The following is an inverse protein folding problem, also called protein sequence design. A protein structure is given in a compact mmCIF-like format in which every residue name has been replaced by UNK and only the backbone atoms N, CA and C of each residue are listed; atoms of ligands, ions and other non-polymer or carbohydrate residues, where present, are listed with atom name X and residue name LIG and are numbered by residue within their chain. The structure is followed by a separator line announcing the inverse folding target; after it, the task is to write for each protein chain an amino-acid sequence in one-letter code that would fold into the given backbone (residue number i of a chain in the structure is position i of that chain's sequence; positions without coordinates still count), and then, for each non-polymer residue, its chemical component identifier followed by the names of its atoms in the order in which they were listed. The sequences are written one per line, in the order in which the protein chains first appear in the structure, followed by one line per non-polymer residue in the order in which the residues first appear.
data_IF_309353961591
#
_entry.id   IF_309353961591
#
_cell.length_a   1.000
_cell.length_b   1.000
_cell.length_c   1.000
_cell.angle_alpha   90.00
_cell.angle_beta   90.00
_cell.angle_gamma   90.00
#
_symmetry.space_group_name_H-M   'P 1'
#
loop_
_entity.id
_entity.type
_entity.pdbx_description
1 polymer ?
#
# COMPACT_ATOMS: atom_id res chain seq x y z
N UNK A 1 6.63 -21.03 -1.85
CA UNK A 1 6.47 -20.34 -2.46
C UNK A 1 4.90 -20.01 -2.93
N UNK A 2 4.43 -18.63 -2.66
CA UNK A 2 2.55 -18.64 -2.54
C UNK A 2 2.50 -18.40 -4.47
N UNK A 3 1.97 -19.34 -4.67
CA UNK A 3 1.41 -19.54 -6.50
C UNK A 3 0.02 -18.57 -6.48
N UNK A 4 0.02 -17.25 -6.22
CA UNK A 4 -0.53 -15.92 -7.13
C UNK A 4 -0.58 -16.48 -8.54
N UNK A 5 -1.58 -16.93 -8.80
CA UNK A 5 -1.67 -16.99 -10.68
C UNK A 5 -2.99 -16.87 -11.28
N UNK A 6 -4.13 -16.81 -10.14
CA UNK A 6 -5.37 -17.17 -11.04
C UNK A 6 -5.73 -15.81 -10.92
N UNK A 7 -6.25 -14.73 -12.11
CA UNK A 7 -7.30 -13.23 -12.63
C UNK A 7 -8.41 -13.13 -11.17
N UNK A 8 -7.73 -12.11 -10.49
CA UNK A 8 -9.18 -12.23 -9.74
C UNK A 8 -8.79 -12.51 -8.19
N UNK A 9 -7.69 -12.80 -7.50
CA UNK A 9 -7.10 -13.46 -6.70
C UNK A 9 -6.80 -12.16 -6.10
N UNK A 10 -7.44 -11.53 -5.03
CA UNK A 10 -7.38 -10.16 -3.87
C UNK A 10 -7.04 -10.61 -2.06
N UNK A 11 -6.74 -12.28 -2.59
CA UNK A 11 -6.47 -12.88 -1.10
C UNK A 11 -5.40 -12.06 -0.44
N UNK A 12 -5.05 -11.94 0.83
CA UNK A 12 -4.10 -11.39 1.79
C UNK A 12 -2.71 -11.51 1.56
N UNK A 13 -2.36 -12.72 1.16
CA UNK A 13 -1.07 -13.11 0.68
C UNK A 13 -0.83 -12.64 -1.10
N UNK A 14 -2.07 -12.51 -1.97
CA UNK A 14 -1.67 -12.48 -3.08
C UNK A 14 -2.52 -10.84 -4.02
N UNK A 15 -2.55 -9.53 -2.77
CA UNK A 15 -2.31 -8.25 -3.07
C UNK A 15 -1.36 -8.00 -4.46
N UNK A 16 -1.48 -6.63 -4.97
CA UNK A 16 -1.02 -5.91 -5.95
C UNK A 16 0.31 -5.93 -4.88
N UNK A 17 0.44 -5.15 -4.11
CA UNK A 17 1.38 -4.57 -3.21
C UNK A 17 2.46 -5.55 -2.87
N UNK A 18 1.91 -6.51 -2.63
CA UNK A 18 2.79 -7.66 -2.19
C UNK A 18 3.47 -8.40 -3.73
N UNK A 19 2.46 -8.32 -4.58
CA UNK A 19 2.92 -8.94 -6.07
C UNK A 19 4.15 -7.74 -6.56
N UNK A 20 4.20 -6.71 -6.49
CA UNK A 20 4.99 -5.23 -6.93
C UNK A 20 6.44 -6.05 -6.01
N UNK A 21 6.19 -5.89 -4.63
CA UNK A 21 7.51 -5.81 -3.37
C UNK A 21 8.17 -7.32 -4.02
N UNK A 22 7.63 -8.32 -4.29
CA UNK A 22 7.99 -9.44 -4.09
C UNK A 22 9.06 -9.55 -5.45
N UNK A 23 8.48 -8.62 -6.97
CA UNK A 23 8.91 -8.41 -8.26
C UNK A 23 10.02 -7.44 -7.96
N UNK A 24 10.43 -6.78 -7.50
CA UNK A 24 10.34 -5.41 -7.40
C UNK A 24 12.56 -5.83 -6.16
N UNK A 25 11.98 -5.65 -4.90
CA UNK A 25 12.61 -6.25 -4.28
C UNK A 25 13.33 -7.58 -3.86
N UNK A 26 12.34 -8.32 -3.90
CA UNK A 26 13.25 -10.16 -4.55
C UNK A 26 12.22 -10.58 -3.10
N UNK A 27 12.57 -12.57 -2.78
CA UNK A 27 11.78 -12.49 -1.79
C UNK A 27 12.62 -12.84 -0.39
N UNK A 28 14.02 -12.36 -0.52
CA UNK A 28 15.12 -12.38 0.58
C UNK A 28 15.02 -11.41 1.08
N UNK A 29 14.06 -9.82 0.31
CA UNK A 29 14.44 -8.69 1.35
C UNK A 29 12.88 -8.67 2.09
N UNK A 30 11.90 -9.52 1.75
CA UNK A 30 10.75 -9.43 1.98
C UNK A 30 10.70 -10.44 3.72
N UNK A 31 9.99 -9.48 5.00
CA UNK A 31 9.59 -10.81 5.74
C UNK A 31 9.55 -12.26 5.95
N UNK A 32 10.36 -13.33 5.91
CA UNK A 32 9.74 -14.51 6.05
C UNK A 32 8.85 -14.96 7.30
N UNK A 33 9.22 -14.27 8.55
CA UNK A 33 8.19 -14.55 9.15
C UNK A 33 6.52 -13.80 8.41
N UNK A 34 5.54 -14.40 8.65
CA UNK A 34 4.26 -13.64 8.07
C UNK A 34 3.70 -13.03 8.54
N UNK A 35 3.69 -11.43 8.72
CA UNK A 35 2.07 -10.57 9.47
C UNK A 35 0.86 -11.84 9.34
N UNK A 36 0.38 -12.49 8.76
CA UNK A 36 -0.59 -13.30 8.02
C UNK A 36 -0.26 -14.68 9.66
N UNK A 37 0.54 -14.86 9.86
CA UNK A 37 0.34 -16.33 10.95
C UNK A 37 -0.08 -15.82 12.43
N UNK A 38 0.11 -14.15 12.91
CA UNK A 38 -1.07 -13.71 13.50
C UNK A 38 -2.37 -14.04 13.67
N UNK A 39 -3.32 -13.93 12.69
CA UNK A 39 -4.61 -14.06 11.64
C UNK A 39 -5.23 -15.14 12.41
N UNK A 40 -6.15 -14.57 12.18
CA UNK A 40 -7.55 -16.29 12.93
C UNK A 40 -7.19 -17.10 12.60
N UNK A 41 -7.22 -17.12 10.96
CA UNK A 41 -7.62 -18.12 10.04
C UNK A 41 -5.75 -18.28 9.77
N UNK A 42 -4.79 -18.40 10.31
CA UNK A 42 -3.82 -18.95 10.33
C UNK A 42 -2.92 -19.27 11.65
N UNK A 43 -3.92 -19.28 12.53
CA UNK A 43 -3.31 -19.68 13.95
C UNK A 43 -4.38 -20.03 15.01
N UNK A 44 -4.49 -21.26 15.25
CA UNK A 44 -5.74 -21.89 16.01
C UNK A 44 -5.54 -20.79 17.00
N UNK A 45 -4.67 -20.29 17.93
CA UNK A 45 -4.75 -19.56 19.00
C UNK A 45 -3.96 -18.12 18.64
N UNK A 46 -4.91 -17.57 18.14
CA UNK A 46 -4.56 -15.99 17.95
C UNK A 46 -4.73 -14.95 19.37
N UNK A 47 -3.75 -14.18 18.89
CA UNK A 47 -2.82 -13.53 18.00
C UNK A 47 -1.57 -13.68 18.64
N UNK A 48 -1.01 -14.73 19.59
CA UNK A 48 0.33 -15.26 19.66
C UNK A 48 0.30 -16.46 19.30
N UNK A 49 0.77 -16.59 18.28
CA UNK A 49 1.43 -18.21 18.06
C UNK A 49 0.79 -19.79 18.38
N UNK A 50 -0.25 -19.73 17.66
CA UNK A 50 -0.73 -21.21 17.93
C UNK A 50 -0.14 -21.88 16.35
N UNK A 51 -0.38 -23.08 16.22
CA UNK A 51 0.40 -24.11 15.40
C UNK A 51 -0.73 -23.52 14.32
N UNK A 52 -0.12 -23.56 12.68
CA UNK A 52 -0.93 -23.48 11.63
C UNK A 52 -2.14 -24.55 11.39
N UNK A 53 -3.34 -23.63 11.21
CA UNK A 53 -4.68 -25.07 11.09
C UNK A 53 -3.90 -26.10 9.77
N UNK A 54 -4.71 -27.34 9.92
CA UNK A 54 -4.42 -28.32 9.12
C UNK A 54 -4.98 -27.85 7.98
N UNK A 55 -6.46 -26.89 7.90
CA UNK A 55 -7.13 -26.62 6.78
C UNK A 55 -6.47 -24.74 6.55
N UNK A 56 -5.28 -24.46 6.74
CA UNK A 56 -5.29 -23.28 6.56
C UNK A 56 -5.14 -22.88 5.05
N UNK A 57 -5.41 -21.85 4.89
CA UNK A 57 -5.19 -21.28 3.23
C UNK A 57 -3.23 -21.06 2.97
N UNK A 58 -2.67 -21.42 2.04
CA UNK A 58 -1.44 -21.43 1.62
C UNK A 58 -0.63 -20.05 1.83
N UNK A 59 -1.60 -19.14 1.36
CA UNK A 59 -1.48 -17.81 1.65
C UNK A 59 -1.10 -17.34 3.05
N UNK A 60 -1.30 -18.17 4.38
CA UNK A 60 -0.95 -17.81 5.38
C UNK A 60 0.68 -17.77 5.93
N UNK A 61 1.46 -18.42 4.64
CA UNK A 61 3.07 -18.26 4.61
C UNK A 61 3.72 -17.28 4.10
N UNK A 62 2.90 -16.63 3.34
CA UNK A 62 3.14 -16.05 2.25
C UNK A 62 4.74 -14.68 2.84
N UNK A 63 5.57 -14.56 2.32
CA UNK A 63 6.68 -13.52 2.73
C UNK A 63 5.87 -12.17 2.18
N UNK A 64 5.80 -11.07 3.21
CA UNK A 64 5.11 -9.78 3.39
C UNK A 64 5.78 -8.66 4.10
N UNK A 65 6.32 -7.30 3.14
CA UNK A 65 6.61 -6.65 3.47
C UNK A 65 5.66 -5.47 4.16
N UNK A 66 5.33 -5.04 5.21
CA UNK A 66 4.76 -3.96 5.30
C UNK A 66 5.18 -2.51 5.38
N UNK A 67 6.44 -2.75 5.16
CA UNK A 67 7.03 -1.27 5.16
C UNK A 67 7.53 -1.39 3.14
N UNK A 68 6.93 -2.58 2.67
CA UNK A 68 7.60 -2.60 1.36
C UNK A 68 7.67 -0.94 0.32
N UNK A 69 7.95 -1.58 -1.13
CA UNK A 69 8.56 -0.36 -1.97
C UNK A 69 7.25 0.77 -2.02
N UNK A 70 6.31 0.46 -1.78
CA UNK A 70 5.09 1.50 -2.08
C UNK A 70 4.56 2.00 -0.48
N UNK A 71 4.39 1.88 -0.21
CA UNK A 71 4.56 1.82 1.38
C UNK A 71 5.28 2.64 1.98
N UNK A 72 6.79 2.62 1.54
CA UNK A 72 7.90 3.56 1.66
C UNK A 72 7.91 4.85 0.75
N UNK A 73 7.40 4.49 -0.39
CA UNK A 73 7.21 5.74 -1.75
C UNK A 73 5.95 6.50 -0.51
N UNK A 74 5.17 5.80 -0.50
CA UNK A 74 3.68 7.00 -0.21
C UNK A 74 3.77 7.64 1.27
N UNK A 75 5.33 7.22 1.84
CA UNK A 75 5.51 7.83 3.51
C UNK A 75 6.38 8.84 3.15
N UNK A 76 7.18 8.77 2.63
CA UNK A 76 7.93 9.94 1.90
C UNK A 76 7.76 10.87 1.63
N UNK A 77 6.39 10.76 0.36
CA UNK A 77 5.73 11.59 -0.54
C UNK A 77 4.95 12.18 0.40
N UNK A 78 4.20 11.47 1.49
CA UNK A 78 3.00 12.31 2.64
C UNK A 78 4.36 13.11 3.76
N UNK A 79 5.41 12.65 3.70
CA UNK A 79 6.53 13.68 4.75
C UNK A 79 6.76 15.25 3.59
N UNK A 80 7.47 14.20 2.62
CA UNK A 80 7.68 16.07 2.08
C UNK A 80 6.31 16.77 1.53
N UNK A 81 5.18 16.38 1.39
CA UNK A 81 4.20 17.22 1.15
C UNK A 81 3.62 17.93 2.58
N UNK A 82 4.03 17.74 3.86
CA UNK A 82 3.23 18.44 5.34
C UNK A 82 4.76 19.00 5.62
N UNK A 83 5.77 18.75 5.00
CA UNK A 83 6.96 19.64 5.04
C UNK A 83 6.60 20.70 4.43
N UNK A 84 6.32 20.35 2.88
CA UNK A 84 5.79 21.99 2.05
C UNK A 84 4.52 22.77 2.95
N UNK A 85 3.64 21.94 3.46
CA UNK A 85 2.91 23.06 4.30
C UNK A 85 3.56 23.59 5.33
N UNK A 86 4.15 23.33 5.97
CA UNK A 86 4.51 23.76 7.40
C UNK A 86 5.58 25.13 6.36
N UNK A 87 6.56 24.39 5.33
CA UNK A 87 7.19 25.93 5.21
C UNK A 87 6.31 26.99 4.45
N UNK A 88 5.10 26.79 4.09
CA UNK A 88 3.58 27.08 3.60
C UNK A 88 3.41 28.32 4.70
N UNK A 89 3.05 27.92 5.62
CA UNK A 89 2.69 28.31 6.87
C UNK A 89 3.95 29.04 7.86
N UNK A 90 5.00 29.02 7.79
CA UNK A 90 5.80 30.05 8.30
C UNK A 90 6.11 30.88 7.35
N UNK A 91 6.21 30.74 6.41
CA UNK A 91 6.86 31.82 5.02
C UNK A 91 5.76 33.07 4.90
N UNK A 92 4.51 32.54 5.02
CA UNK A 92 3.07 33.09 4.09
C UNK A 92 2.48 33.69 5.37
N UNK A 93 2.00 35.09 5.70
CA UNK A 93 1.40 35.24 7.22
C UNK A 93 0.06 35.38 6.76
N UNK A 94 0.00 35.76 5.18
CA UNK A 94 -1.79 36.25 4.78
C UNK A 94 -2.58 35.03 4.52
N UNK A 95 -3.91 35.27 4.98
CA UNK A 95 -4.91 33.48 4.97
C UNK A 95 -4.49 33.54 3.16
N UNK A 96 -5.14 34.32 2.27
CA UNK A 96 -5.42 34.69 0.82
C UNK A 96 -3.93 33.54 0.51
N UNK A 97 -2.74 34.16 0.26
CA UNK A 97 -2.27 33.01 -0.32
C UNK A 97 -1.79 32.12 0.10
N UNK A 98 -1.99 31.68 1.84
CA UNK A 98 -1.81 30.33 2.35
C UNK A 98 -2.97 29.37 1.64
N UNK A 99 -4.13 29.67 0.97
CA UNK A 99 -5.41 29.16 0.65
C UNK A 99 -5.11 28.99 -0.27
N UNK A 100 -4.44 29.82 -1.85
CA UNK A 100 -4.26 29.80 -3.35
C UNK A 100 -3.17 29.09 -2.85
N UNK A 101 -2.01 28.77 -2.55
CA UNK A 101 -0.53 27.50 -2.34
C UNK A 101 -1.30 26.61 -2.02
N UNK A 102 -2.70 25.80 -1.10
CA UNK A 102 -3.25 24.54 -1.08
C UNK A 102 -4.01 24.49 -1.85
N UNK A 103 -5.09 24.91 -2.50
CA UNK A 103 -5.89 24.79 -3.05
C UNK A 103 -5.57 24.33 -4.51
N UNK A 104 -4.40 24.96 -4.89
CA UNK A 104 -3.78 25.01 -6.47
C UNK A 104 -3.34 23.34 -6.43
N UNK A 105 -2.16 22.72 -5.69
CA UNK A 105 -2.24 21.44 -6.02
C UNK A 105 -3.25 20.32 -5.24
N UNK A 106 -4.41 20.62 -4.71
CA UNK A 106 -5.35 20.15 -4.28
C UNK A 106 -6.10 19.80 -5.84
N UNK A 107 -6.24 21.14 -6.43
CA UNK A 107 -6.93 20.69 -7.35
C UNK A 107 -6.09 19.63 -8.58
N UNK A 108 -5.16 20.04 -8.59
CA UNK A 108 -4.21 19.48 -9.18
C UNK A 108 -4.19 17.88 -9.24
N UNK A 109 -3.84 17.67 -7.96
CA UNK A 109 -4.67 16.12 -7.54
C UNK A 109 -5.38 15.16 -7.90
N UNK A 110 -6.47 16.48 -7.99
CA UNK A 110 -7.94 15.88 -8.04
C UNK A 110 -8.07 15.60 -9.44
N UNK A 111 -7.64 16.88 -10.60
CA UNK A 111 -8.06 16.27 -11.70
C UNK A 111 -7.09 15.32 -12.52
N UNK A 112 -6.05 15.25 -11.95
CA UNK A 112 -4.75 13.55 -11.90
C UNK A 112 -5.55 12.10 -11.63
N UNK A 113 -6.45 12.97 -10.36
CA UNK A 113 -7.16 11.00 -10.22
C UNK A 113 -8.06 10.93 -11.04
N UNK A 114 -9.16 11.90 -11.51
CA UNK A 114 -10.18 11.95 -12.42
C UNK A 114 -9.72 11.01 -13.69
N UNK A 115 -7.97 11.65 -14.00
CA UNK A 115 -7.53 11.18 -15.28
C UNK A 115 -7.59 9.72 -15.46
N UNK A 116 -6.66 9.70 -14.05
CA UNK A 116 -6.29 8.11 -14.25
C UNK A 116 -7.51 7.21 -14.15
N UNK A 117 -8.60 7.56 -13.10
CA UNK A 117 -9.67 6.65 -12.70
C UNK A 117 -10.63 6.44 -14.08
N UNK A 118 -10.41 7.38 -15.13
CA UNK A 118 -11.18 7.51 -16.81
C UNK A 118 -10.28 6.62 -17.75
N UNK A 119 -9.05 6.46 -17.77
CA UNK A 119 -7.82 5.48 -18.39
C UNK A 119 -7.66 4.27 -17.51
N UNK A 120 -8.22 4.03 -16.26
CA UNK A 120 -8.15 2.88 -15.84
C UNK A 120 -9.55 2.26 -16.24
N UNK A 121 -10.63 2.40 -16.47
CA UNK A 121 -12.14 2.04 -16.71
C UNK A 121 -11.79 1.69 -18.35
N UNK A 122 -11.16 2.48 -19.13
CA UNK A 122 -10.99 2.26 -20.25
C UNK A 122 -10.16 0.95 -20.59
N UNK A 123 -9.24 0.54 -20.03
CA UNK A 123 -8.35 -0.55 -19.81
C UNK A 123 -8.93 -1.48 -19.10
N UNK A 124 -10.52 -1.84 -18.08
CA UNK A 124 -11.46 -2.81 -17.87
C UNK A 124 -12.56 -3.27 -18.86
N UNK A 125 -12.39 -2.62 -19.80
CA UNK A 125 -13.46 -2.26 -20.74
C UNK A 125 -12.85 -2.80 -21.99
N UNK A 126 -12.00 -3.04 -22.03
CA UNK A 126 -10.92 -3.34 -23.64
C UNK A 126 -10.39 -4.51 -23.63
#
# INVERSE_FOLDING_TARGET
QVKCGVRGDSGPGCNAVGMIDRKILGIQHLYGRPVYARSQQCSIDSPQNGPLPPDAPSWCQAPFDPEGLLSSVMAIVTCLIGLQYGHIIVHFQKHRERIMHWLVPSFGMLVLAFAMDFFGKDIVNS
#
